data_IF_204861575577
#
_entry.id   IF_204861575577
#
_cell.length_a   1.000
_cell.length_b   1.000
_cell.length_c   1.000
_cell.angle_alpha   90.00
_cell.angle_beta   90.00
_cell.angle_gamma   90.00
#
_symmetry.space_group_name_H-M   'P 1'
#
loop_
_entity.id
_entity.type
_entity.pdbx_description
1 polymer ?
#
# COMPACT_ATOMS: atom_id res chain seq x y z
N UNK A 1 -10.88 18.85 23.06
CA UNK A 1 -10.04 19.86 23.52
C UNK A 1 -9.20 19.15 25.09
N UNK A 2 -8.16 19.12 25.31
CA UNK A 2 -7.23 18.20 26.19
C UNK A 2 -7.09 19.11 27.93
N UNK A 3 -8.06 18.45 28.97
CA UNK A 3 -8.23 18.55 30.42
C UNK A 3 -6.51 18.57 30.66
N UNK A 4 -5.82 18.78 30.35
CA UNK A 4 -4.39 17.98 30.63
C UNK A 4 -3.49 19.41 30.93
N UNK A 5 -4.25 20.68 30.46
CA UNK A 5 -3.57 21.78 29.82
C UNK A 5 -3.77 22.60 31.10
N UNK A 6 -4.85 22.38 31.26
CA UNK A 6 -5.49 23.06 32.79
C UNK A 6 -4.91 22.20 33.81
N UNK A 7 -4.78 21.26 34.24
CA UNK A 7 -3.68 20.69 35.38
C UNK A 7 -2.75 20.90 35.35
N UNK A 8 -1.95 21.56 34.20
CA UNK A 8 -0.50 21.66 34.61
C UNK A 8 -0.31 22.99 34.87
N UNK A 9 -1.55 24.43 34.74
CA UNK A 9 -1.66 25.59 34.43
C UNK A 9 -1.21 26.26 35.94
N UNK A 10 -1.09 25.47 37.06
CA UNK A 10 -1.52 25.77 38.16
C UNK A 10 0.09 25.47 38.90
N UNK A 11 1.19 25.10 37.65
CA UNK A 11 2.82 25.51 37.60
C UNK A 11 3.55 25.97 37.21
N UNK A 12 3.26 26.76 36.64
CA UNK A 12 3.85 28.07 36.15
C UNK A 12 3.66 29.12 36.58
N UNK A 13 4.68 29.80 36.71
CA UNK A 13 4.98 31.21 37.66
C UNK A 13 5.03 32.85 36.34
N UNK A 14 5.01 32.03 35.26
CA UNK A 14 4.90 33.22 33.99
C UNK A 14 4.30 32.35 32.96
N UNK A 15 3.66 33.54 32.57
CA UNK A 15 3.25 33.14 30.77
C UNK A 15 4.08 33.07 30.05
N UNK A 16 5.36 33.57 30.25
CA UNK A 16 6.38 33.13 29.21
C UNK A 16 7.25 31.36 29.58
N UNK A 17 6.76 30.93 30.53
CA UNK A 17 7.27 29.46 31.31
C UNK A 17 5.89 28.73 30.32
N UNK A 18 4.69 29.06 30.54
CA UNK A 18 3.70 28.38 29.96
C UNK A 18 3.69 28.37 28.51
N UNK A 19 4.07 29.66 28.29
CA UNK A 19 4.42 29.50 26.45
C UNK A 19 5.44 28.76 25.81
N UNK A 20 7.12 28.78 27.00
CA UNK A 20 7.89 27.76 26.37
C UNK A 20 7.87 26.75 26.44
N UNK A 21 6.89 25.79 27.40
CA UNK A 21 6.98 24.76 27.69
C UNK A 21 5.18 23.71 26.74
N UNK A 22 4.74 24.94 26.31
CA UNK A 22 3.50 24.90 25.22
C UNK A 22 4.27 24.34 23.51
N UNK A 23 4.90 25.10 23.46
CA UNK A 23 6.41 25.32 22.35
C UNK A 23 6.84 24.23 22.28
N UNK A 24 7.37 23.91 23.01
CA UNK A 24 8.39 22.65 24.04
C UNK A 24 7.45 21.13 22.73
N UNK A 25 6.83 21.56 24.01
CA UNK A 25 5.62 20.06 23.72
C UNK A 25 5.11 19.91 22.25
N UNK A 26 4.50 20.93 21.84
CA UNK A 26 4.15 21.02 20.22
C UNK A 26 5.56 20.98 19.22
N UNK A 27 6.61 21.66 19.61
CA UNK A 27 7.72 20.85 18.80
C UNK A 27 7.83 19.38 18.89
N UNK A 28 8.07 18.61 20.16
CA UNK A 28 8.39 17.65 20.22
C UNK A 28 6.82 16.64 19.60
N UNK A 29 6.23 17.06 19.84
CA UNK A 29 4.45 16.33 19.33
C UNK A 29 4.85 16.30 17.69
N UNK A 30 5.18 17.27 17.10
CA UNK A 30 4.94 17.70 15.36
C UNK A 30 6.21 16.89 14.83
N UNK A 31 7.80 16.55 15.77
CA UNK A 31 8.38 15.93 15.05
C UNK A 31 8.24 14.41 15.57
N UNK A 32 7.65 13.63 16.41
CA UNK A 32 7.11 12.47 16.70
C UNK A 32 5.88 11.70 15.64
N UNK A 33 5.18 12.95 14.99
CA UNK A 33 4.59 12.59 14.00
C UNK A 33 5.15 12.64 12.53
N UNK A 34 5.86 12.94 12.42
CA UNK A 34 7.08 13.04 11.60
C UNK A 34 7.63 11.95 11.05
N UNK A 35 8.24 11.73 12.36
CA UNK A 35 8.62 9.87 12.32
C UNK A 35 8.00 9.10 11.74
N UNK A 36 6.54 9.35 12.73
CA UNK A 36 5.45 8.29 12.55
C UNK A 36 5.18 8.12 11.27
N UNK A 37 4.75 9.17 10.48
CA UNK A 37 4.39 9.31 9.00
C UNK A 37 5.46 8.56 8.17
N UNK A 38 6.68 9.42 7.98
CA UNK A 38 7.69 8.45 7.29
C UNK A 38 8.12 6.63 7.44
N UNK A 39 7.80 6.48 8.89
CA UNK A 39 7.62 5.24 9.47
C UNK A 39 6.56 4.54 8.70
N UNK A 40 5.79 4.68 8.62
CA UNK A 40 4.34 4.39 7.96
C UNK A 40 4.79 4.56 6.71
N UNK A 41 5.19 5.07 5.91
CA UNK A 41 5.57 5.29 4.00
C UNK A 41 6.52 4.44 3.98
N UNK A 42 7.59 4.19 4.21
CA UNK A 42 7.98 2.90 4.46
C UNK A 42 8.01 1.98 4.74
N UNK A 43 7.08 1.52 5.71
CA UNK A 43 6.63 0.08 5.97
C UNK A 43 5.45 -0.35 5.01
N UNK A 44 4.64 0.73 4.21
CA UNK A 44 3.45 0.37 3.56
C UNK A 44 3.40 -0.22 2.59
N UNK A 45 3.06 -1.52 2.71
CA UNK A 45 2.51 -2.45 1.61
C UNK A 45 1.50 -2.56 0.85
N UNK A 46 0.90 -2.93 -0.30
CA UNK A 46 -0.61 -3.01 -0.91
C UNK A 46 -0.80 -4.62 -0.43
N UNK A 47 -0.58 -5.43 0.08
CA UNK A 47 -0.64 -6.70 0.60
C UNK A 47 -2.10 -7.33 -0.25
N UNK A 48 -3.15 -7.28 0.88
CA UNK A 48 -4.20 -7.61 0.27
C UNK A 48 -5.20 -6.61 -0.41
N UNK A 49 -5.09 -5.27 -0.13
CA UNK A 49 -5.73 -4.16 -0.30
C UNK A 49 -5.21 -4.07 -1.89
N UNK A 50 -6.63 -3.34 -2.61
CA UNK A 50 -6.91 -3.37 -3.80
C UNK A 50 -6.07 -1.74 -4.43
N UNK A 51 -5.07 -1.72 -5.55
CA UNK A 51 -4.42 -1.56 -6.29
C UNK A 51 -4.95 0.67 -5.62
N UNK A 52 -6.49 1.16 -6.18
CA UNK A 52 -7.31 1.86 -6.02
C UNK A 52 -6.92 2.30 -3.89
N UNK A 53 -7.35 1.44 -3.49
CA UNK A 53 -6.77 1.74 -1.63
C UNK A 53 -5.45 1.92 -1.54
N UNK A 54 -4.86 0.96 -2.25
CA UNK A 54 -3.41 1.08 -1.42
C UNK A 54 -2.72 2.55 -1.86
N UNK A 55 -3.27 3.33 -3.20
CA UNK A 55 -2.75 4.19 -3.86
C UNK A 55 -3.20 5.23 -3.22
N UNK A 56 -4.19 5.16 -2.55
CA UNK A 56 -4.99 6.39 -1.83
C UNK A 56 -4.17 6.80 -0.61
N UNK A 57 -3.89 5.48 0.14
CA UNK A 57 -3.33 5.46 1.25
C UNK A 57 -2.10 6.24 1.27
N UNK A 58 -1.20 6.14 0.25
CA UNK A 58 -0.13 6.56 0.27
C UNK A 58 0.32 8.10 -0.13
N UNK A 59 -1.01 8.61 -0.91
CA UNK A 59 -0.93 9.86 -1.16
C UNK A 59 -1.14 10.76 0.22
N UNK A 60 -2.23 9.87 1.45
CA UNK A 60 -2.69 10.34 2.17
C UNK A 60 -1.55 10.52 3.30
N UNK A 61 -0.61 9.84 3.23
CA UNK A 61 1.06 9.86 4.11
C UNK A 61 1.52 11.27 3.05
N UNK A 62 1.78 11.10 1.83
CA UNK A 62 2.55 11.96 0.85
C UNK A 62 1.70 13.37 1.21
N UNK A 63 0.47 13.74 1.37
CA UNK A 63 -0.29 14.63 1.73
C UNK A 63 0.02 15.66 3.04
N UNK A 64 0.15 14.12 4.15
CA UNK A 64 0.54 14.53 5.37
C UNK A 64 2.04 14.90 5.72
N UNK A 65 2.75 14.07 5.03
CA UNK A 65 4.31 14.94 4.75
C UNK A 65 4.35 16.27 4.42
N UNK A 66 3.67 16.84 3.52
CA UNK A 66 3.71 18.05 2.71
C UNK A 66 2.67 19.09 3.75
N UNK A 67 1.54 18.57 4.59
CA UNK A 67 1.09 19.67 5.56
C UNK A 67 2.38 19.64 6.78
N UNK A 68 3.18 19.06 7.24
CA UNK A 68 4.59 19.36 7.88
C UNK A 68 5.29 19.86 7.68
N UNK A 69 5.17 20.65 6.13
CA UNK A 69 6.81 21.43 5.73
C UNK A 69 7.47 20.35 5.16
N UNK A 70 7.38 19.00 5.00
CA UNK A 70 8.21 17.83 4.27
C UNK A 70 7.67 17.74 3.05
N UNK A 71 7.83 18.49 2.15
CA UNK A 71 6.57 17.31 0.58
C UNK A 71 7.68 16.37 0.41
N UNK A 72 6.71 15.50 -0.37
CA UNK A 72 7.85 14.65 -1.31
C UNK A 72 8.02 14.92 -2.85
N UNK A 73 8.76 15.06 -3.60
CA UNK A 73 8.54 14.37 -5.03
C UNK A 73 7.85 13.78 -5.69
N UNK A 74 7.75 13.53 -7.18
CA UNK A 74 6.86 12.60 -7.59
C UNK A 74 7.85 11.53 -7.73
N UNK A 75 9.13 11.48 -7.95
CA UNK A 75 10.03 10.54 -7.52
C UNK A 75 10.24 9.62 -6.76
N UNK A 76 10.01 10.39 -5.63
CA UNK A 76 10.26 9.42 -4.67
C UNK A 76 9.37 9.35 -4.35
N UNK A 77 7.76 9.70 -4.23
CA UNK A 77 6.49 8.92 -4.43
C UNK A 77 6.21 8.00 -4.99
N UNK A 78 6.73 7.86 -6.38
CA UNK A 78 6.56 6.15 -7.57
C UNK A 78 7.17 5.73 -6.81
N UNK A 79 8.44 5.63 -6.40
CA UNK A 79 9.65 4.92 -5.74
C UNK A 79 9.12 4.40 -4.17
N UNK A 80 8.31 5.13 -3.24
CA UNK A 80 7.75 4.30 -2.50
C UNK A 80 6.31 3.40 -2.22
N UNK A 81 5.68 3.55 -4.01
CA UNK A 81 4.26 3.14 -4.18
C UNK A 81 4.61 1.64 -5.08
N UNK A 82 6.34 2.16 -5.65
CA UNK A 82 6.62 0.53 -6.56
C UNK A 82 7.29 -0.37 -5.59
N UNK A 83 7.87 0.08 -4.31
CA UNK A 83 8.11 -0.51 -3.06
C UNK A 83 7.45 -1.26 -1.97
N UNK A 84 6.21 -0.74 -2.03
CA UNK A 84 5.31 -1.47 -1.35
C UNK A 84 4.10 -3.01 -2.02
N UNK A 85 4.54 -3.09 -3.36
CA UNK A 85 4.14 -3.88 -4.37
C UNK A 85 4.06 -5.56 -3.95
N UNK A 86 3.58 -6.28 -4.52
CA UNK A 86 4.20 -7.80 -4.25
C UNK A 86 4.75 -8.51 -6.18
N UNK A 87 5.54 -9.35 -5.33
CA UNK A 87 6.07 -9.53 -6.72
C UNK A 87 5.27 -10.27 -7.89
N UNK A 88 4.27 -10.44 -7.99
CA UNK A 88 3.29 -10.26 -8.89
C UNK A 88 3.03 -8.72 -9.59
N UNK A 89 3.60 -7.94 -9.12
CA UNK A 89 3.86 -6.52 -9.97
C UNK A 89 5.28 -6.39 -10.51
N UNK A 90 5.85 -7.24 -10.52
CA UNK A 90 7.00 -7.28 -11.08
C UNK A 90 7.56 -6.72 -12.54
N UNK A 91 6.66 -7.30 -13.81
CA UNK A 91 6.83 -6.93 -14.82
C UNK A 91 6.18 -5.35 -14.99
N UNK A 92 5.32 -4.77 -14.40
CA UNK A 92 4.94 -3.39 -13.90
C UNK A 92 6.44 -2.65 -13.44
N UNK A 93 6.09 -3.14 -12.53
CA UNK A 93 8.01 -2.31 -11.74
C UNK A 93 8.90 -1.96 -12.59
N UNK A 94 9.67 -3.53 -13.50
CA UNK A 94 10.47 -3.57 -14.22
C UNK A 94 10.14 -2.57 -15.38
N UNK A 95 9.20 -2.20 -15.76
CA UNK A 95 8.26 -1.17 -17.10
C UNK A 95 8.52 0.49 -16.63
N UNK A 96 8.05 0.22 -15.72
CA UNK A 96 8.27 1.80 -14.80
C UNK A 96 9.43 2.03 -14.85
N UNK A 97 10.46 1.34 -14.22
CA UNK A 97 12.07 1.95 -13.69
C UNK A 97 12.82 2.32 -15.49
N UNK A 98 12.65 1.01 -16.47
CA UNK A 98 13.01 1.04 -17.78
C UNK A 98 12.47 2.71 -18.57
N UNK A 99 11.72 3.27 -18.32
CA UNK A 99 10.98 4.39 -18.76
C UNK A 99 11.59 5.83 -18.16
N UNK A 100 12.97 5.76 -18.89
CA UNK A 100 13.89 7.43 -18.16
C UNK A 100 13.00 8.44 -18.32
N UNK A 101 11.95 8.74 -18.99
CA UNK A 101 11.44 9.88 -18.60
C UNK A 101 10.45 10.20 -17.80
N UNK A 102 9.97 10.75 -17.47
CA UNK A 102 8.66 10.95 -15.97
C UNK A 102 7.79 10.90 -15.93
N UNK A 103 7.44 9.84 -16.00
CA UNK A 103 6.17 8.94 -15.88
C UNK A 103 5.25 9.56 -14.28
N UNK A 104 3.96 10.40 -14.82
CA UNK A 104 2.94 10.86 -14.51
C UNK A 104 2.67 9.85 -13.18
N UNK A 105 2.14 9.93 -11.89
CA UNK A 105 1.48 9.08 -10.94
C UNK A 105 0.19 8.58 -11.36
N UNK A 106 -0.67 9.65 -12.10
CA UNK A 106 -1.54 8.87 -13.21
C UNK A 106 -1.51 7.81 -14.02
N UNK A 107 -0.42 7.99 -14.71
CA UNK A 107 0.05 6.72 -15.78
C UNK A 107 0.54 5.77 -14.78
N UNK A 108 1.02 5.93 -14.20
CA UNK A 108 1.81 4.16 -13.07
C UNK A 108 0.19 3.75 -12.72
N UNK A 109 -0.75 4.76 -11.77
CA UNK A 109 -1.80 4.15 -11.38
C UNK A 109 -2.65 2.98 -12.42
N UNK A 110 -2.71 3.99 -13.47
CA UNK A 110 -3.57 3.11 -14.66
C UNK A 110 -3.03 1.91 -15.01
N UNK A 111 -2.02 2.47 -15.00
CA UNK A 111 -0.94 0.46 -15.94
C UNK A 111 -1.29 -0.44 -14.54
N UNK A 112 -0.78 0.32 -12.91
CA UNK A 112 -1.20 -0.81 -11.79
C UNK A 112 -2.68 -1.98 -11.60
N UNK A 113 -3.40 -0.60 -12.44
CA UNK A 113 -4.76 -0.65 -11.63
C UNK A 113 -5.19 -1.80 -13.61
N UNK A 114 -4.68 -1.95 -14.65
CA UNK A 114 -4.60 -2.59 -16.28
C UNK A 114 -4.08 -3.93 -15.32
N UNK A 115 -3.26 -3.76 -14.63
CA UNK A 115 -2.51 -5.08 -14.47
C UNK A 115 -2.88 -5.75 -12.95
N UNK A 116 -3.71 -5.33 -11.84
CA UNK A 116 -4.55 -6.26 -11.09
C UNK A 116 -5.79 -6.96 -11.55
N UNK A 117 -6.53 -5.49 -12.69
CA UNK A 117 -7.82 -6.38 -13.65
C UNK A 117 -7.35 -7.79 -14.56
N UNK A 118 -5.80 -8.27 -14.97
CA UNK A 118 -5.46 -8.66 -15.40
C UNK A 118 -4.81 -9.94 -14.47
N UNK A 119 -4.37 -9.89 -13.08
CA UNK A 119 -4.21 -10.84 -12.16
C UNK A 119 -5.25 -11.45 -11.64
N UNK A 120 -6.41 -10.89 -11.57
CA UNK A 120 -7.36 -11.33 -11.38
C UNK A 120 -8.15 -12.27 -12.29
N UNK A 121 -8.50 -11.84 -13.39
CA UNK A 121 -8.78 -12.97 -14.41
C UNK A 121 -7.95 -14.18 -14.60
N UNK A 122 -6.63 -13.88 -14.62
CA UNK A 122 -6.02 -15.09 -15.04
C UNK A 122 -6.12 -16.43 -13.14
N UNK A 123 -6.56 -15.75 -11.89
CA UNK A 123 -6.89 -16.32 -11.03
C UNK A 123 -7.75 -17.29 -11.08
N UNK A 124 -8.84 -16.36 -11.85
CA UNK A 124 -10.34 -16.80 -12.21
C UNK A 124 -10.35 -18.21 -12.75
N UNK A 125 -9.16 -18.04 -13.74
CA UNK A 125 -9.35 -19.46 -14.87
C UNK A 125 -8.56 -20.84 -14.39
N UNK A 126 -7.86 -20.47 -13.45
CA UNK A 126 -6.67 -21.50 -12.83
C UNK A 126 -8.04 -22.29 -11.46
N UNK A 127 -8.58 -21.24 -10.91
CA UNK A 127 -9.66 -21.83 -10.04
C UNK A 127 -10.52 -22.77 -10.68
N UNK A 128 -10.75 -22.43 -12.11
CA UNK A 128 -11.67 -23.51 -12.58
C UNK A 128 -11.27 -24.46 -13.45
N UNK A 129 -10.36 -24.64 -13.67
CA UNK A 129 -8.94 -26.00 -14.29
C UNK A 129 -9.14 -27.14 -13.27
N UNK A 130 -9.32 -26.93 -11.72
CA UNK A 130 -9.14 -27.72 -10.53
C UNK A 130 -9.96 -28.39 -10.53
N UNK A 131 -11.42 -28.07 -10.75
CA UNK A 131 -12.50 -29.01 -10.96
C UNK A 131 -12.87 -29.86 -12.09
N UNK A 132 -12.06 -30.28 -13.19
CA UNK A 132 -12.26 -30.37 -14.12
C UNK A 132 -11.74 -31.84 -14.02
N UNK A 133 -11.10 -32.34 -13.14
CA UNK A 133 -10.22 -33.61 -13.35
C UNK A 133 -10.94 -35.08 -12.42
N UNK A 134 -11.92 -35.26 -12.23
CA UNK A 134 -12.43 -36.42 -11.33
C UNK A 134 -13.23 -37.51 -12.43
N UNK A 135 -13.29 -37.11 -13.79
CA UNK A 135 -14.78 -38.12 -14.23
C UNK A 135 -13.56 -39.18 -15.11
N UNK A 136 -12.15 -39.56 -15.05
CA UNK A 136 -11.39 -40.64 -16.23
C UNK A 136 -11.72 -42.17 -15.75
N UNK A 137 -12.11 -42.65 -14.66
CA UNK A 137 -12.21 -43.84 -14.15
C UNK A 137 -13.16 -45.06 -14.33
N UNK A 138 -14.26 -44.61 -15.05
CA UNK A 138 -15.26 -45.83 -15.40
C UNK A 138 -15.58 -46.47 -16.45
N UNK A 139 -14.68 -46.64 -17.40
CA UNK A 139 -14.49 -47.58 -18.69
C UNK A 139 -13.74 -48.73 -18.48
N UNK A 140 -14.56 -49.60 -18.11
CA UNK A 140 -13.72 -51.06 -17.95
C UNK A 140 -14.29 -51.87 -19.42
N UNK A 141 -13.92 -52.19 -20.35
CA UNK A 141 -14.33 -52.85 -21.41
C UNK A 141 -14.43 -54.28 -21.20
N UNK A 142 -15.34 -54.57 -20.76
CA UNK A 142 -15.32 -56.45 -20.55
C UNK A 142 -15.45 -56.89 -21.88
N UNK A 143 -14.52 -57.63 -22.18
CA UNK A 143 -14.26 -58.57 -23.78
C UNK A 143 -15.10 -59.56 -23.18
N UNK A 144 -16.06 -59.64 -23.96
CA UNK A 144 -17.19 -61.16 -24.05
C UNK A 144 -16.18 -62.39 -24.90
N UNK A 145 -15.54 -63.28 -24.08
CA UNK A 145 -15.14 -64.29 -25.45
C UNK A 145 -16.19 -65.39 -25.33
N UNK A 146 -16.21 -65.81 -26.67
CA UNK A 146 -17.32 -66.52 -27.02
C UNK A 146 -16.55 -67.77 -27.59
N UNK A 147 -16.97 -69.21 -27.49
CA UNK A 147 -17.48 -70.31 -27.83
C UNK A 147 -15.65 -71.38 -27.77
N UNK A 148 -16.32 -72.79 -28.04
CA UNK A 148 -17.19 -72.92 -28.65
C UNK A 148 -17.29 -74.39 -27.40
#
# INVERSE_FOLDING_TARGET
>A
MNETILGSSAQYDSSYEAWRALEQRFASQSKARLLQIKSQLSTIQKGNLSITDYCDKVKILADSLSTTGHPLDDSDLIMHLLNGLGPEYDPVVVHVTSLVDNLSLESIQSLLLTHESRLERHCTLSDSSSKMTTNLSRYTPGYRSYAP
#
